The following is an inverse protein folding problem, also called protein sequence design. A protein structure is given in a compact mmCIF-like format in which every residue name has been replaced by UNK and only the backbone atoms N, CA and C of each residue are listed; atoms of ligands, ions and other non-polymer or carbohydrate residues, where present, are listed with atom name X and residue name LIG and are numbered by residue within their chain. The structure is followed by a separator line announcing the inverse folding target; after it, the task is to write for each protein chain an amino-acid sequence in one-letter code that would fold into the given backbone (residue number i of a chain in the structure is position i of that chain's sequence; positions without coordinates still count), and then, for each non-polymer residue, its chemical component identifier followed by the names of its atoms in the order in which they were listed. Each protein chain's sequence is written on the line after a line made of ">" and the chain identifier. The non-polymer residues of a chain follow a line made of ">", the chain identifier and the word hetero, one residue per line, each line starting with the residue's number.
data_IF_998800436253
#
_entry.id   IF_998800436253
#
_cell.length_a   1.000
_cell.length_b   1.000
_cell.length_c   1.000
_cell.angle_alpha   90.00
_cell.angle_beta   90.00
_cell.angle_gamma   90.00
#
_symmetry.space_group_name_H-M   'P 1'
#
loop_
_entity.id
_entity.type
_entity.pdbx_description
1 polymer ?
#
# COMPACT_ATOMS: atom_id res chain seq x y z
N UNK A 1 -8.77 8.33 -14.09
CA UNK A 1 -8.50 8.54 -12.63
C UNK A 1 -7.24 9.00 -12.87
N UNK A 2 -6.57 9.67 -11.62
CA UNK A 2 -4.92 10.25 -11.06
C UNK A 2 -4.20 8.99 -11.81
N UNK A 3 -4.46 7.60 -10.85
CA UNK A 3 -3.30 6.65 -11.37
C UNK A 3 -3.53 6.37 -12.83
N UNK A 4 -4.52 6.65 -13.85
CA UNK A 4 -4.79 6.52 -15.02
C UNK A 4 -3.82 7.48 -15.63
N UNK A 5 -3.96 8.57 -15.48
CA UNK A 5 -3.39 9.84 -16.37
C UNK A 5 -2.04 9.16 -15.96
N UNK A 6 -1.19 9.73 -15.53
CA UNK A 6 0.23 8.94 -15.02
C UNK A 6 0.25 8.00 -15.64
N UNK A 7 -0.29 7.25 -15.81
CA UNK A 7 0.30 5.85 -16.72
C UNK A 7 -0.25 5.61 -17.85
N UNK A 8 -0.62 6.96 -18.54
CA UNK A 8 -1.21 6.78 -20.10
C UNK A 8 0.04 7.59 -20.14
N UNK A 9 1.25 6.56 -20.88
CA UNK A 9 2.40 6.78 -22.00
C UNK A 9 2.80 5.98 -22.60
N UNK A 10 2.71 6.00 -23.95
CA UNK A 10 3.44 4.81 -24.78
C UNK A 10 4.86 4.21 -24.81
N UNK A 11 5.75 4.87 -23.43
CA UNK A 11 6.67 4.32 -22.82
C UNK A 11 6.32 2.91 -21.82
N UNK A 12 5.33 3.30 -21.27
CA UNK A 12 4.53 2.13 -20.13
C UNK A 12 3.67 1.35 -20.52
N UNK A 13 4.50 0.19 -20.24
CA UNK A 13 3.67 -0.76 -20.42
C UNK A 13 3.04 -1.34 -19.02
N UNK A 14 1.74 -2.27 -18.64
CA UNK A 14 0.87 -2.51 -17.73
C UNK A 14 0.73 -3.74 -17.99
N UNK A 15 1.33 -4.91 -17.02
CA UNK A 15 1.16 -6.30 -16.96
C UNK A 15 0.17 -6.38 -15.27
N UNK A 16 -0.72 -6.80 -15.66
CA UNK A 16 -1.76 -6.70 -14.02
C UNK A 16 -1.89 -8.68 -14.13
N UNK A 17 -2.39 -8.69 -12.78
CA UNK A 17 -2.38 -10.02 -12.51
C UNK A 17 -1.04 -10.86 -12.33
N UNK A 18 0.10 -10.33 -11.97
CA UNK A 18 1.48 -10.95 -12.73
C UNK A 18 2.37 -10.67 -11.14
N UNK A 19 2.59 -11.29 -10.54
CA UNK A 19 3.38 -11.58 -9.61
C UNK A 19 5.23 -11.74 -10.00
N UNK A 20 6.04 -10.47 -9.41
CA UNK A 20 7.63 -10.11 -9.93
C UNK A 20 7.82 -11.33 -9.68
N UNK A 21 8.18 -11.92 -8.52
CA UNK A 21 8.74 -13.07 -7.63
C UNK A 21 8.47 -13.96 -8.29
N UNK A 22 7.99 -14.02 -9.20
CA UNK A 22 7.67 -15.62 -10.47
C UNK A 22 7.94 -15.20 -11.80
N UNK A 23 7.66 -13.63 -12.33
CA UNK A 23 7.80 -13.35 -13.22
C UNK A 23 9.73 -12.84 -13.33
N UNK A 24 10.91 -12.77 -12.73
CA UNK A 24 11.90 -12.12 -12.44
C UNK A 24 12.80 -12.28 -13.59
N UNK A 25 12.61 -13.52 -13.95
CA UNK A 25 13.41 -14.58 -15.43
C UNK A 25 12.78 -14.17 -16.61
N UNK A 26 11.65 -13.49 -16.70
CA UNK A 26 10.86 -12.73 -17.98
C UNK A 26 11.09 -11.70 -18.34
N UNK A 27 11.53 -11.00 -17.85
CA UNK A 27 12.55 -9.58 -17.93
C UNK A 27 13.66 -9.45 -18.47
N UNK A 28 14.92 -9.26 -19.36
CA UNK A 28 15.84 -8.39 -19.49
C UNK A 28 15.49 -6.93 -19.00
N UNK A 29 16.18 -6.49 -17.98
CA UNK A 29 16.48 -5.12 -17.14
C UNK A 29 17.43 -4.39 -17.58
N UNK A 30 17.39 -3.30 -18.46
CA UNK A 30 18.76 -2.81 -18.74
C UNK A 30 19.57 -1.78 -17.60
N UNK A 31 18.60 -0.88 -17.00
CA UNK A 31 19.14 -0.30 -16.19
C UNK A 31 18.88 -0.88 -14.58
N UNK A 32 17.21 -0.69 -14.55
CA UNK A 32 17.21 -0.99 -13.22
C UNK A 32 16.21 -1.42 -12.81
N UNK A 33 15.66 -2.44 -11.29
CA UNK A 33 14.63 -2.74 -11.22
C UNK A 33 14.05 -1.84 -10.05
N UNK A 34 12.92 -1.34 -9.71
CA UNK A 34 12.50 -1.12 -8.45
C UNK A 34 11.16 -1.57 -8.32
N UNK A 35 11.33 -2.12 -6.93
CA UNK A 35 10.59 -3.15 -5.98
C UNK A 35 9.60 -2.60 -4.83
N UNK A 36 8.38 -2.20 -5.11
CA UNK A 36 7.22 -1.88 -4.06
C UNK A 36 6.61 -2.77 -3.40
N UNK A 37 7.08 -3.78 -3.70
CA UNK A 37 6.58 -5.14 -2.79
C UNK A 37 7.13 -4.89 -1.07
N UNK A 38 6.24 -6.43 -0.45
CA UNK A 38 7.20 -6.37 0.67
C UNK A 38 8.27 -6.50 0.64
N UNK A 39 9.44 -5.96 1.67
CA UNK A 39 10.84 -6.45 1.49
C UNK A 39 10.98 -7.38 2.20
N UNK A 40 10.75 -8.65 2.89
CA UNK A 40 11.26 -9.83 3.56
C UNK A 40 10.77 -11.10 2.56
N UNK A 41 9.84 -10.92 1.61
CA UNK A 41 8.92 -11.41 0.03
C UNK A 41 10.32 -11.78 -0.67
N UNK A 42 10.89 -10.96 -0.97
CA UNK A 42 11.80 -10.83 -1.84
C UNK A 42 12.84 -11.92 -1.97
N UNK A 43 13.15 -11.33 -0.61
CA UNK A 43 14.42 -12.01 0.17
C UNK A 43 14.01 -13.95 0.58
N UNK A 44 12.58 -14.17 0.40
CA UNK A 44 12.03 -15.58 0.56
C UNK A 44 12.59 -15.72 2.36
N UNK A 45 11.95 -14.47 2.86
CA UNK A 45 11.88 -14.12 4.55
C UNK A 45 13.19 -14.62 4.86
N UNK A 46 14.37 -15.04 4.39
CA UNK A 46 15.76 -15.24 5.02
C UNK A 46 15.95 -14.84 6.57
N UNK A 47 15.93 -13.75 6.91
CA UNK A 47 15.89 -12.79 7.90
C UNK A 47 15.23 -12.93 8.99
N UNK A 48 13.63 -14.18 8.87
CA UNK A 48 12.27 -13.92 9.03
C UNK A 48 11.56 -12.48 8.73
N UNK A 49 10.34 -13.08 9.03
CA UNK A 49 8.57 -12.16 8.69
C UNK A 49 9.28 -11.10 9.32
N UNK A 50 8.90 -9.95 8.21
CA UNK A 50 8.05 -8.68 8.88
C UNK A 50 6.69 -8.43 9.67
N UNK A 51 6.64 -8.35 10.67
CA UNK A 51 5.12 -8.40 10.89
C UNK A 51 4.28 -7.08 10.82
N UNK A 52 3.22 -7.28 9.96
CA UNK A 52 2.23 -6.35 9.58
C UNK A 52 0.91 -6.04 10.40
N UNK A 53 0.24 -5.27 10.72
CA UNK A 53 -1.53 -5.16 10.95
C UNK A 53 -2.30 -5.37 9.73
N UNK A 54 -3.06 -6.01 9.66
CA UNK A 54 -3.77 -5.95 8.79
C UNK A 54 -5.41 -5.49 8.99
N UNK A 55 -6.42 -5.24 8.40
CA UNK A 55 -7.76 -5.00 8.58
C UNK A 55 -8.90 -6.08 7.58
N UNK A 56 -10.02 -6.03 7.94
CA UNK A 56 -10.72 -6.68 7.51
C UNK A 56 -11.63 -5.63 7.47
N UNK A 57 -12.63 -5.48 5.95
CA UNK A 57 -13.82 -4.97 5.97
C UNK A 57 -14.69 -5.51 5.86
N UNK A 58 -16.16 -5.13 6.78
CA UNK A 58 -17.26 -5.88 6.21
C UNK A 58 -18.21 -4.65 5.77
N UNK A 59 -18.54 -5.06 4.36
CA UNK A 59 -19.51 -4.07 3.43
C UNK A 59 -21.21 -4.40 3.46
N UNK A 60 -21.75 -3.44 3.74
CA UNK A 60 -23.20 -3.54 3.63
C UNK A 60 -23.94 -2.28 3.32
N UNK A 61 -25.46 -2.59 2.14
CA UNK A 61 -25.72 -1.48 1.53
C UNK A 61 -27.37 -1.80 2.55
N UNK A 62 -27.99 0.14 3.32
CA UNK A 62 -28.55 0.03 4.06
C UNK A 62 -29.82 0.51 3.19
N UNK A 63 -31.19 0.73 3.38
CA UNK A 63 -31.93 1.63 2.42
C UNK A 63 -32.28 2.52 3.30
N UNK A 64 -31.68 3.39 3.34
CA UNK A 64 -31.82 5.33 4.18
C UNK A 64 -30.66 6.32 3.11
N UNK A 65 -30.84 7.47 2.89
CA UNK A 65 -30.40 8.21 2.05
C UNK A 65 -29.05 8.17 2.82
N UNK A 66 -28.85 8.45 4.24
CA UNK A 66 -27.90 8.64 5.55
C UNK A 66 -27.64 8.11 6.32
N UNK A 67 -26.50 7.46 6.91
CA UNK A 67 -26.14 6.39 7.80
C UNK A 67 -26.04 7.17 9.07
N UNK A 68 -24.95 7.58 9.03
CA UNK A 68 -24.21 8.55 9.64
C UNK A 68 -23.28 10.25 9.49
N UNK A 69 -24.01 10.42 8.51
CA UNK A 69 -23.75 12.11 8.40
C UNK A 69 -22.20 12.33 8.21
N UNK A 70 -21.55 11.34 7.69
CA UNK A 70 -20.37 11.83 7.70
C UNK A 70 -19.52 10.57 6.94
N UNK A 71 -18.09 10.76 6.04
CA UNK A 71 -17.77 9.75 5.66
C UNK A 71 -16.69 8.67 5.79
N UNK A 72 -16.32 9.03 7.68
CA UNK A 72 -15.56 8.02 8.37
C UNK A 72 -15.82 8.81 9.87
N UNK A 73 -16.15 7.97 10.54
CA UNK A 73 -16.16 7.53 12.18
C UNK A 73 -15.72 6.52 12.77
N UNK A 74 -14.73 7.11 13.67
CA UNK A 74 -13.97 6.03 14.72
C UNK A 74 -14.84 5.68 16.18
N UNK A 75 -14.75 4.23 16.68
CA UNK A 75 -14.89 4.10 17.48
C UNK A 75 -14.07 3.32 18.11
N UNK A 76 -13.21 4.36 19.42
CA UNK A 76 -12.29 3.75 19.97
C UNK A 76 -12.46 3.00 21.24
N UNK A 77 -13.48 3.01 21.53
CA UNK A 77 -14.01 2.22 22.59
C UNK A 77 -14.31 0.97 22.67
N UNK A 78 -13.66 0.00 23.75
CA UNK A 78 -12.94 -1.52 23.49
C UNK A 78 -14.64 -2.24 23.14
N UNK A 79 -15.82 -1.62 23.82
CA UNK A 79 -16.87 -2.52 22.82
C UNK A 79 -17.75 -2.72 21.95
N UNK A 80 -16.85 -1.89 20.82
CA UNK A 80 -17.04 -2.22 19.71
C UNK A 80 -15.51 -3.07 19.06
N UNK A 81 -15.95 -4.00 18.21
CA UNK A 81 -15.31 -5.16 17.59
C UNK A 81 -14.76 -4.19 16.55
N UNK A 82 -15.31 -3.36 16.07
CA UNK A 82 -14.68 -2.54 14.85
C UNK A 82 -13.81 -1.61 14.97
N UNK A 83 -13.14 -0.70 14.27
CA UNK A 83 -12.59 0.38 14.62
C UNK A 83 -12.87 1.74 14.36
N UNK A 84 -13.93 1.44 13.05
CA UNK A 84 -14.23 2.13 12.19
C UNK A 84 -15.28 2.03 11.27
N UNK A 85 -16.04 3.20 10.79
CA UNK A 85 -17.14 2.82 9.92
C UNK A 85 -17.23 4.03 8.56
N UNK A 86 -16.93 3.61 7.22
CA UNK A 86 -16.98 4.34 6.23
C UNK A 86 -18.33 4.20 5.73
N UNK A 87 -18.73 5.57 5.68
CA UNK A 87 -19.85 6.09 4.52
C UNK A 87 -19.70 6.97 3.20
N UNK A 88 -18.81 5.76 2.30
CA UNK A 88 -18.06 6.20 1.12
C UNK A 88 -18.65 7.59 0.31
N UNK A 89 -20.66 7.70 0.55
CA UNK A 89 -20.98 8.91 -0.34
C UNK A 89 -20.63 10.16 -0.10
N UNK A 90 -20.39 10.59 1.34
CA UNK A 90 -19.84 11.65 1.71
C UNK A 90 -18.58 12.21 1.55
N UNK A 91 -17.92 11.14 0.96
CA UNK A 91 -16.17 11.44 0.01
C UNK A 91 -16.23 12.01 -1.17
N UNK A 92 -17.78 11.81 -1.97
CA UNK A 92 -18.26 12.79 -3.25
C UNK A 92 -19.58 13.29 -2.71
N UNK A 93 -19.75 14.14 -2.72
CA UNK A 93 -21.20 14.55 -2.89
C UNK A 93 -21.63 15.46 -3.96
N UNK A 94 -20.65 15.74 -4.98
CA UNK A 94 -21.07 16.13 -6.05
C UNK A 94 -21.59 15.31 -7.47
N UNK A 95 -21.06 14.06 -6.71
CA UNK A 95 -21.54 12.64 -7.50
C UNK A 95 -23.26 12.16 -7.22
N UNK A 96 -23.72 11.76 -8.96
CA UNK A 96 -25.03 11.69 -9.21
C UNK A 96 -25.38 10.13 -7.26
N UNK A 97 -24.42 9.19 -6.69
CA UNK A 97 -25.11 8.30 -5.45
C UNK A 97 -24.94 9.27 -4.45
N UNK A 98 -24.42 9.94 -4.31
CA UNK A 98 -24.98 10.86 -2.83
C UNK A 98 -26.40 11.16 -2.49
N UNK A 99 -27.12 11.19 -3.87
CA UNK A 99 -28.80 11.48 -3.28
C UNK A 99 -29.94 10.05 -3.48
N UNK A 100 -29.25 9.03 -4.05
CA UNK A 100 -29.63 7.52 -3.56
C UNK A 100 -29.98 7.40 -2.48
N UNK A 101 -31.44 6.75 -2.60
CA UNK A 101 -32.09 6.81 -1.07
C UNK A 101 -31.79 5.33 -0.71
N UNK A 102 -30.26 5.37 -0.81
CA UNK A 102 -29.29 3.98 -0.38
C UNK A 102 -27.72 4.21 -0.07
N UNK A 103 -27.17 3.41 1.00
CA UNK A 103 -26.04 4.21 1.11
C UNK A 103 -25.08 2.54 1.36
N UNK A 104 -23.95 2.69 1.25
CA UNK A 104 -22.73 1.72 1.62
C UNK A 104 -22.33 2.22 2.79
N UNK A 105 -22.13 1.23 3.74
CA UNK A 105 -21.33 1.10 5.01
C UNK A 105 -20.49 0.13 4.55
N UNK A 106 -19.48 0.44 4.95
CA UNK A 106 -17.84 0.05 5.52
C UNK A 106 -17.67 -0.20 6.80
N UNK A 107 -17.68 -1.50 7.50
CA UNK A 107 -17.04 -1.50 8.93
C UNK A 107 -15.62 -2.24 9.22
N UNK A 108 -14.85 -1.40 9.66
CA UNK A 108 -13.42 -1.47 9.40
C UNK A 108 -12.97 -2.63 10.94
N UNK A 109 -12.27 -3.95 10.76
CA UNK A 109 -12.25 -4.38 11.62
C UNK A 109 -10.41 -4.59 11.95
N UNK A 110 -9.93 -5.00 12.94
CA UNK A 110 -8.27 -5.03 12.84
C UNK A 110 -8.44 -6.95 13.03
N UNK A 111 -7.19 -7.31 11.73
CA UNK A 111 -7.11 -8.14 11.66
C UNK A 111 -5.72 -9.09 11.52
N UNK A 112 -5.18 -9.99 11.63
CA UNK A 112 -4.43 -10.77 11.71
C UNK A 112 -4.13 -11.83 10.46
N UNK A 113 -3.66 -10.67 9.47
CA UNK A 113 -3.47 -11.92 8.36
C UNK A 113 -2.27 -11.29 7.29
N UNK A 114 -1.58 -11.78 6.94
CA UNK A 114 0.20 -12.09 6.82
C UNK A 114 -0.07 -11.78 5.32
N UNK A 115 -1.25 -11.65 4.62
CA UNK A 115 -1.20 -11.80 2.88
C UNK A 115 -1.79 -10.28 2.64
N UNK A 116 -2.04 -9.34 3.21
CA UNK A 116 -2.23 -8.06 3.28
C UNK A 116 -1.92 -6.99 4.22
N UNK A 117 -0.75 -6.78 4.27
CA UNK A 117 0.04 -5.73 5.02
C UNK A 117 -0.83 -4.35 5.04
N UNK A 118 -1.39 -4.02 6.11
CA UNK A 118 -1.37 -2.51 6.27
C UNK A 118 -0.83 -1.45 6.62
N UNK A 119 -0.21 -2.04 7.93
CA UNK A 119 0.40 -1.26 8.91
C UNK A 119 1.68 -1.56 9.41
N UNK A 120 2.73 -1.89 9.52
CA UNK A 120 3.96 -2.00 10.04
C UNK A 120 4.02 -2.19 11.12
N UNK A 121 4.56 -3.29 12.11
CA UNK A 121 4.43 -3.58 13.29
C UNK A 121 6.09 -2.54 13.70
N UNK A 122 5.95 -1.53 14.18
CA UNK A 122 7.61 -0.66 14.53
C UNK A 122 7.77 -0.78 15.89
N UNK A 123 8.12 -2.32 16.33
CA UNK A 123 8.82 -2.61 17.52
C UNK A 123 10.33 -2.60 17.12
N UNK A 124 11.10 -3.20 18.41
CA UNK A 124 12.65 -3.57 18.23
C UNK A 124 12.57 -4.44 17.22
N UNK A 125 12.12 -5.33 17.46
CA UNK A 125 12.35 -6.40 17.05
C UNK A 125 12.33 -6.52 14.74
N UNK A 126 10.79 -5.93 14.80
CA UNK A 126 10.95 -5.40 13.30
C UNK A 126 11.61 -4.63 12.69
N UNK A 127 12.00 -4.08 13.36
CA UNK A 127 13.86 -2.83 13.09
C UNK A 127 14.76 -3.35 12.66
N UNK A 128 14.88 -4.41 13.81
CA UNK A 128 16.23 -5.21 13.75
C UNK A 128 16.36 -6.00 12.06
N UNK A 129 14.95 -6.94 11.99
CA UNK A 129 14.85 -7.65 11.11
C UNK A 129 14.89 -6.56 9.59
N UNK A 130 14.47 -5.26 9.93
CA UNK A 130 14.12 -4.68 8.65
C UNK A 130 15.70 -4.45 8.59
N UNK A 131 16.57 -4.05 9.47
CA UNK A 131 18.05 -3.68 8.70
C UNK A 131 18.71 -4.56 8.71
N UNK A 132 18.47 -5.72 8.88
CA UNK A 132 18.97 -6.80 7.95
C UNK A 132 19.21 -7.52 6.53
N UNK A 133 17.58 -7.11 6.26
CA UNK A 133 16.60 -6.93 4.82
C UNK A 133 17.15 -5.85 4.22
N UNK A 134 17.49 -4.97 4.93
CA UNK A 134 18.16 -3.32 4.26
C UNK A 134 19.71 -3.60 3.84
N UNK A 135 20.64 -4.19 4.51
CA UNK A 135 21.93 -4.44 4.25
C UNK A 135 21.47 -5.72 2.85
N UNK A 136 20.91 -6.30 2.98
CA UNK A 136 21.02 -7.05 2.09
C UNK A 136 20.58 -6.62 0.74
N UNK A 137 19.62 -5.82 0.50
CA UNK A 137 19.20 -5.14 -0.58
C UNK A 137 20.32 -3.91 -0.82
N UNK A 138 21.26 -3.47 -0.01
CA UNK A 138 22.04 -2.89 -0.61
C UNK A 138 22.84 -3.53 -1.62
N UNK A 139 23.57 -4.87 -1.59
CA UNK A 139 24.05 -5.97 -2.10
C UNK A 139 23.23 -6.03 -3.31
N UNK A 140 22.38 -5.60 -3.80
CA UNK A 140 21.47 -5.98 -4.95
C UNK A 140 21.98 -4.87 -6.28
N UNK A 141 22.69 -5.42 -7.09
CA UNK A 141 23.04 -4.41 -8.37
C UNK A 141 21.73 -3.87 -8.92
N UNK A 142 21.69 -3.06 -9.54
CA UNK A 142 20.55 -2.28 -9.96
C UNK A 142 19.24 -3.07 -10.10
N UNK A 143 19.26 -2.62 -8.46
CA UNK A 143 17.84 -3.06 -8.13
C UNK A 143 17.46 -2.14 -6.56
N UNK A 144 16.24 -1.60 -6.74
CA UNK A 144 15.81 0.09 -6.21
C UNK A 144 14.78 -0.72 -5.64
N UNK A 145 14.84 -0.33 -3.96
CA UNK A 145 13.60 -0.18 -3.11
C UNK A 145 13.08 1.06 -2.78
N UNK A 146 10.99 0.58 -2.65
CA UNK A 146 10.79 2.04 -2.44
C UNK A 146 9.24 1.93 -2.18
N UNK A 147 8.76 2.84 -1.84
CA UNK A 147 6.77 2.58 -1.58
C UNK A 147 6.73 1.89 0.06
N UNK A 148 5.75 2.34 0.33
CA UNK A 148 5.43 2.23 1.83
C UNK A 148 5.62 0.40 1.91
N UNK A 149 5.20 -0.56 1.55
CA UNK A 149 5.66 -2.06 2.00
C UNK A 149 7.04 -2.43 1.95
N UNK A 150 8.45 -2.13 1.09
CA UNK A 150 9.43 -1.69 0.60
C UNK A 150 10.34 -1.15 1.58
N UNK A 151 9.58 -0.04 1.43
CA UNK A 151 10.37 0.89 2.86
C UNK A 151 10.03 0.21 4.37
N UNK A 152 9.34 -0.69 4.26
CA UNK A 152 8.63 -0.98 5.33
C UNK A 152 8.58 -0.01 6.70
N UNK A 153 7.24 1.34 6.42
CA UNK A 153 6.95 2.44 6.38
C UNK A 153 5.88 2.73 6.60
N UNK A 154 4.90 3.90 7.44
CA UNK A 154 3.62 4.07 7.07
C UNK A 154 3.76 5.27 6.65
N UNK A 155 3.34 5.33 5.49
CA UNK A 155 3.30 6.59 4.63
C UNK A 155 1.64 6.86 4.37
N UNK A 156 1.63 7.85 4.04
CA UNK A 156 0.47 8.39 3.43
C UNK A 156 0.56 8.76 2.00
N UNK A 157 -0.36 9.31 1.23
CA UNK A 157 0.00 9.30 0.08
C UNK A 157 0.91 10.51 -0.59
N UNK A 158 0.92 11.94 0.38
CA UNK A 158 1.73 12.67 0.09
C UNK A 158 3.44 12.28 0.33
N UNK A 159 3.05 11.72 1.44
CA UNK A 159 4.74 11.19 1.96
C UNK A 159 5.02 10.23 1.10
N UNK A 160 4.39 9.01 0.24
CA UNK A 160 4.85 8.38 -0.67
C UNK A 160 5.44 8.76 -2.08
N UNK A 161 4.24 9.95 -2.30
CA UNK A 161 5.00 10.61 -3.53
C UNK A 161 6.37 11.25 -3.18
N UNK A 162 6.30 12.11 -2.41
CA UNK A 162 7.82 12.51 -1.76
C UNK A 162 8.86 11.84 -1.70
N UNK A 163 8.60 10.47 -1.14
CA UNK A 163 9.89 9.18 -0.71
C UNK A 163 10.22 9.00 -2.53
N UNK A 164 9.03 9.06 -2.88
CA UNK A 164 9.33 8.39 -4.74
C UNK A 164 10.06 9.53 -5.52
N UNK A 165 9.53 10.82 -5.65
CA UNK A 165 10.51 11.57 -6.16
C UNK A 165 11.98 11.63 -5.60
N UNK A 166 12.73 11.82 -4.05
CA UNK A 166 13.70 11.88 -3.58
C UNK A 166 14.36 11.18 -4.13
N UNK A 167 13.78 9.41 -4.24
CA UNK A 167 14.86 8.21 -5.19
C UNK A 167 15.07 8.27 -6.60
N UNK A 168 14.02 8.80 -7.36
CA UNK A 168 14.10 9.57 -8.41
C UNK A 168 14.97 10.22 -8.78
N UNK A 169 15.18 11.21 -8.13
CA UNK A 169 16.62 12.32 -8.07
C UNK A 169 17.79 11.62 -7.98
N UNK A 170 18.06 10.28 -7.10
CA UNK A 170 18.90 9.51 -6.71
C UNK A 170 19.48 8.77 -8.18
N UNK A 171 18.43 8.55 -8.51
CA UNK A 171 18.72 7.57 -10.01
C UNK A 171 19.03 8.07 -10.86
N UNK A 172 18.20 9.30 -11.78
CA UNK A 172 18.55 10.09 -12.53
C UNK A 172 20.40 10.65 -12.45
N UNK A 173 21.16 10.22 -11.44
CA UNK A 173 22.03 10.99 -11.04
C UNK A 173 22.90 9.50 -11.74
N UNK A 174 22.78 8.71 -11.28
CA UNK A 174 23.06 7.23 -11.56
C UNK A 174 22.81 6.88 -12.77
N UNK A 175 22.05 7.41 -13.87
CA UNK A 175 22.28 6.99 -15.32
C UNK A 175 22.44 7.94 -15.85
N UNK A 176 22.70 9.18 -15.66
CA UNK A 176 23.26 10.42 -16.66
C UNK A 176 25.03 10.19 -16.03
N UNK A 177 25.63 9.71 -15.32
CA UNK A 177 27.25 9.32 -14.78
C UNK A 177 27.38 7.84 -15.85
#
# INVERSE_FOLDING_TARGET
>A
SFISNMLDNKRISIDLNNNYSLMSNKYQVKYFTIYTGPLDRIFKFKHGKLEWRSLKFEKQIFNTTDYQGNSVINYPELKYKFTRIHEPKHIHVDRKYFNLKKTLIIKEFPAQNDNEPYYPVNDIKNKQVQKMYVKSAEKLKNFLFGGRLADYAYYDMDMTILASLNKFKKIKRLIND
#
